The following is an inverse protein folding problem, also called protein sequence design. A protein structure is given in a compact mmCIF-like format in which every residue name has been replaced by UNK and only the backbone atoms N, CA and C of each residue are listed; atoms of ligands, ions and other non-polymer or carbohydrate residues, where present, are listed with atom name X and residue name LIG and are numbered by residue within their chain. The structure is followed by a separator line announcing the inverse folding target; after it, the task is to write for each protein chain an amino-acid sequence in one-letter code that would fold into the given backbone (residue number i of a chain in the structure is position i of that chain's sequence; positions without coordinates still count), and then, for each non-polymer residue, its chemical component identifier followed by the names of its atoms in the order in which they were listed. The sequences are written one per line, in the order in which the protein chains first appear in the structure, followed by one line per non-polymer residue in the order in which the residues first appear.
data_IF_083901405940
#
_entry.id   IF_083901405940
#
_cell.length_a   1.000
_cell.length_b   1.000
_cell.length_c   1.000
_cell.angle_alpha   90.00
_cell.angle_beta   90.00
_cell.angle_gamma   90.00
#
_symmetry.space_group_name_H-M   'P 1'
#
loop_
_entity.id
_entity.type
_entity.pdbx_description
1 polymer ?
#
# COMPACT_ATOMS: atom_id res chain seq x y z
N UNK A 1 -38.32 -45.42 -27.27
CA UNK A 1 -38.97 -46.63 -27.35
C UNK A 1 -38.41 -47.03 -25.77
N UNK A 2 -40.02 -46.92 -25.14
CA UNK A 2 -39.96 -48.65 -24.46
C UNK A 2 -39.02 -48.76 -23.21
N UNK A 3 -39.46 -49.30 -22.04
CA UNK A 3 -40.59 -49.56 -21.51
C UNK A 3 -39.87 -50.31 -20.74
N UNK A 4 -40.34 -50.85 -19.48
CA UNK A 4 -41.51 -51.05 -18.35
C UNK A 4 -41.02 -50.96 -16.86
N UNK A 5 -41.93 -50.54 -16.11
CA UNK A 5 -42.93 -50.96 -15.26
C UNK A 5 -43.05 -51.69 -14.57
N UNK A 6 -43.75 -52.27 -13.28
CA UNK A 6 -44.29 -52.97 -12.59
C UNK A 6 -42.98 -54.07 -11.65
N UNK A 7 -43.72 -53.97 -10.08
CA UNK A 7 -44.31 -54.72 -9.28
C UNK A 7 -44.21 -54.70 -8.02
N UNK A 8 -44.85 -54.22 -7.06
CA UNK A 8 -45.91 -54.44 -6.07
C UNK A 8 -46.38 -55.96 -5.49
N UNK A 9 -46.11 -55.57 -4.15
CA UNK A 9 -47.32 -55.94 -3.51
C UNK A 9 -46.78 -57.17 -2.44
N UNK A 10 -46.95 -56.73 -1.12
CA UNK A 10 -47.71 -58.10 0.02
C UNK A 10 -46.05 -58.20 0.94
N UNK A 11 -46.37 -58.56 2.06
CA UNK A 11 -47.72 -59.08 2.99
C UNK A 11 -47.27 -58.55 4.66
N UNK A 12 -48.34 -57.71 5.31
CA UNK A 12 -49.39 -58.30 6.26
C UNK A 12 -48.52 -58.67 7.73
N UNK A 13 -48.68 -57.79 8.65
CA UNK A 13 -48.82 -58.06 9.68
C UNK A 13 -47.87 -58.76 10.91
N UNK A 14 -47.44 -58.07 12.03
CA UNK A 14 -47.76 -58.79 13.30
C UNK A 14 -47.74 -57.52 14.79
N UNK A 15 -48.55 -57.18 14.72
CA UNK A 15 -49.37 -56.43 16.41
C UNK A 15 -48.81 -57.00 17.63
N UNK A 16 -47.74 -55.95 17.93
CA UNK A 16 -47.59 -56.18 19.19
C UNK A 16 -47.92 -54.93 20.11
N UNK A 17 -48.66 -54.68 20.97
CA UNK A 17 -49.32 -53.38 21.65
C UNK A 17 -48.05 -53.32 22.77
N UNK A 18 -47.42 -52.03 22.62
CA UNK A 18 -46.49 -51.57 23.93
C UNK A 18 -47.47 -50.81 24.55
N UNK A 19 -47.54 -50.43 25.78
CA UNK A 19 -48.03 -49.72 27.13
C UNK A 19 -47.60 -47.89 26.54
N UNK A 20 -48.64 -46.89 26.81
CA UNK A 20 -47.92 -45.46 26.38
C UNK A 20 -46.86 -45.28 27.56
N UNK A 21 -45.94 -45.01 27.10
CA UNK A 21 -44.45 -44.20 27.90
C UNK A 21 -45.40 -42.93 28.70
N UNK A 22 -45.51 -42.23 29.77
CA UNK A 22 -46.05 -41.25 30.27
C UNK A 22 -44.77 -40.21 30.07
N UNK A 23 -45.10 -39.33 28.96
CA UNK A 23 -43.95 -37.70 29.05
C UNK A 23 -44.58 -36.79 29.68
N UNK A 24 -43.29 -37.05 30.86
CA UNK A 24 -42.87 -36.02 31.60
C UNK A 24 -42.17 -34.96 31.06
N UNK A 25 -41.93 -33.46 31.14
CA UNK A 25 -41.19 -32.73 31.09
C UNK A 25 -39.99 -32.51 29.78
N UNK A 26 -40.05 -31.19 28.91
CA UNK A 26 -39.85 -30.93 28.78
C UNK A 26 -40.28 -29.03 27.71
N UNK A 27 -40.61 -28.42 28.27
CA UNK A 27 -41.69 -27.54 28.25
C UNK A 27 -40.25 -26.27 28.43
N UNK A 28 -38.97 -26.32 28.95
CA UNK A 28 -38.07 -24.98 28.86
C UNK A 28 -37.04 -24.39 28.37
N UNK A 29 -37.08 -25.23 27.29
CA UNK A 29 -35.54 -25.21 26.34
C UNK A 29 -35.76 -24.71 25.05
N UNK A 30 -37.04 -24.37 24.99
CA UNK A 30 -37.28 -23.36 23.54
C UNK A 30 -37.14 -22.16 23.41
N UNK A 31 -37.82 -21.59 24.64
CA UNK A 31 -37.26 -20.23 25.15
C UNK A 31 -36.10 -19.84 25.39
N UNK A 32 -35.38 -20.47 25.94
CA UNK A 32 -33.53 -20.30 26.05
C UNK A 32 -32.87 -20.56 24.80
N UNK A 33 -33.29 -21.39 23.93
CA UNK A 33 -32.56 -21.39 22.64
C UNK A 33 -32.83 -20.22 21.78
N UNK A 34 -34.34 -19.65 21.90
CA UNK A 34 -34.41 -18.64 20.66
C UNK A 34 -33.66 -16.94 21.80
N UNK A 35 -33.60 -17.19 22.84
CA UNK A 35 -33.05 -15.73 23.42
C UNK A 35 -31.52 -15.95 23.24
N UNK A 36 -30.85 -17.44 23.10
CA UNK A 36 -29.67 -17.52 22.99
C UNK A 36 -29.01 -16.69 21.26
N UNK A 37 -30.15 -17.40 20.72
CA UNK A 37 -29.43 -17.20 19.15
C UNK A 37 -30.34 -15.39 18.73
N UNK A 38 -31.11 -14.70 19.64
CA UNK A 38 -31.15 -13.60 19.49
C UNK A 38 -30.00 -12.23 20.31
N UNK A 39 -29.54 -13.26 20.92
CA UNK A 39 -28.12 -12.93 21.97
C UNK A 39 -26.91 -12.91 20.75
N UNK A 40 -26.96 -13.92 19.96
CA UNK A 40 -25.47 -14.09 18.90
C UNK A 40 -26.02 -13.15 18.04
N UNK A 41 -27.46 -13.35 17.10
CA UNK A 41 -27.23 -11.83 16.32
C UNK A 41 -27.22 -10.51 16.55
N UNK A 42 -27.44 -10.41 17.61
CA UNK A 42 -27.49 -8.51 18.42
C UNK A 42 -26.25 -8.33 18.49
N UNK A 43 -24.98 -9.39 18.50
CA UNK A 43 -23.45 -9.69 18.67
C UNK A 43 -22.91 -9.30 17.85
N UNK A 44 -23.35 -9.90 15.94
CA UNK A 44 -22.79 -9.56 14.54
C UNK A 44 -23.61 -7.98 14.16
N UNK A 45 -23.87 -7.54 14.73
CA UNK A 45 -24.19 -5.82 14.32
C UNK A 45 -23.35 -4.77 14.81
N UNK A 46 -22.35 -4.94 15.56
CA UNK A 46 -21.19 -4.16 15.53
C UNK A 46 -20.04 -4.68 15.08
N UNK A 47 -19.39 -5.60 13.59
CA UNK A 47 -18.09 -5.61 13.77
C UNK A 47 -17.44 -3.92 13.19
N UNK A 48 -16.67 -3.83 13.76
CA UNK A 48 -15.62 -2.98 13.26
C UNK A 48 -15.05 -3.39 11.71
N UNK A 49 -14.94 -2.64 10.82
CA UNK A 49 -14.51 -2.71 9.61
C UNK A 49 -12.96 -3.73 9.30
N UNK A 50 -13.88 -4.81 8.80
CA UNK A 50 -12.18 -6.08 9.05
C UNK A 50 -10.70 -4.89 8.37
N UNK A 51 -9.94 -5.61 8.85
CA UNK A 51 -8.62 -4.86 8.32
C UNK A 51 -8.38 -5.41 6.76
N UNK A 52 -9.50 -6.55 6.32
CA UNK A 52 -9.21 -6.76 4.35
C UNK A 52 -10.46 -5.17 4.32
N UNK A 53 -11.38 -4.89 4.99
CA UNK A 53 -12.48 -3.44 4.27
C UNK A 53 -11.34 -2.39 3.86
N UNK A 54 -10.86 -2.28 5.02
CA UNK A 54 -9.82 -0.97 4.98
C UNK A 54 -8.64 -0.98 3.87
N UNK A 55 -7.84 -2.24 3.88
CA UNK A 55 -6.83 -2.79 3.08
C UNK A 55 -7.83 -2.77 1.57
N UNK A 56 -9.07 -2.71 1.07
CA UNK A 56 -9.70 -2.93 0.01
C UNK A 56 -10.36 -1.21 -0.54
N UNK A 57 -10.33 -0.55 0.62
CA UNK A 57 -10.64 1.06 0.47
C UNK A 57 -9.80 1.84 0.10
N UNK A 58 -8.30 0.67 0.48
CA UNK A 58 -7.08 2.20 0.75
C UNK A 58 -6.99 1.65 -1.06
N UNK A 59 -6.42 0.31 -1.82
CA UNK A 59 -6.87 -0.28 -2.76
C UNK A 59 -7.47 0.46 -3.88
N UNK A 60 -8.94 0.44 -3.41
CA UNK A 60 -9.87 0.83 -5.10
C UNK A 60 -9.46 2.65 -4.59
N UNK A 61 -9.26 2.93 -4.05
CA UNK A 61 -9.09 5.01 -3.75
C UNK A 61 -7.98 4.88 -5.01
N UNK A 62 -6.42 4.01 -4.49
CA UNK A 62 -5.20 3.66 -5.17
C UNK A 62 -5.79 4.05 -6.79
N UNK A 63 -6.26 3.12 -7.02
CA UNK A 63 -6.74 2.66 -8.16
C UNK A 63 -7.67 3.78 -9.13
N UNK A 64 -8.49 4.58 -8.26
CA UNK A 64 -9.67 5.16 -8.23
C UNK A 64 -9.03 6.82 -9.48
N UNK A 65 -9.75 7.23 -9.75
CA UNK A 65 -9.69 9.03 -10.60
C UNK A 65 -8.84 9.67 -9.86
N UNK A 66 -9.36 9.94 -8.54
CA UNK A 66 -8.19 11.31 -7.33
C UNK A 66 -6.81 10.39 -7.21
N UNK A 67 -6.79 9.56 -7.47
CA UNK A 67 -5.25 9.40 -7.40
C UNK A 67 -4.31 9.27 -8.43
N UNK A 68 -4.89 9.40 -9.92
CA UNK A 68 -4.56 9.16 -11.05
C UNK A 68 -4.59 11.00 -11.10
N UNK A 69 -5.58 11.71 -10.81
CA UNK A 69 -5.41 13.15 -10.90
C UNK A 69 -4.09 13.82 -10.24
N UNK A 70 -4.02 12.94 -8.66
CA UNK A 70 -2.63 13.56 -8.21
C UNK A 70 -1.50 13.21 -8.33
N UNK A 71 -1.49 12.29 -9.29
CA UNK A 71 -0.24 11.86 -10.12
C UNK A 71 0.27 12.74 -10.97
N UNK A 72 -0.30 12.79 -11.83
CA UNK A 72 -0.44 13.88 -12.87
C UNK A 72 0.28 15.40 -12.12
N UNK A 73 -0.42 15.88 -11.54
CA UNK A 73 -0.84 16.53 -10.44
C UNK A 73 0.71 17.14 -10.26
N UNK A 74 1.33 15.63 -9.06
CA UNK A 74 2.87 15.89 -8.69
C UNK A 74 3.75 15.98 -10.04
N UNK A 75 3.74 15.12 -11.22
CA UNK A 75 4.41 15.14 -12.06
C UNK A 75 4.92 16.23 -12.83
N UNK A 76 3.36 17.05 -13.08
CA UNK A 76 3.39 18.13 -13.44
C UNK A 76 3.97 19.62 -13.06
N UNK A 77 3.77 19.60 -11.54
CA UNK A 77 4.58 20.26 -10.71
C UNK A 77 6.09 20.21 -10.64
N UNK A 78 6.40 18.99 -10.52
CA UNK A 78 8.08 18.28 -10.80
C UNK A 78 8.76 18.87 -11.88
N UNK A 79 7.93 18.81 -13.11
CA UNK A 79 8.37 19.33 -14.45
C UNK A 79 8.40 21.44 -14.07
N UNK A 80 7.61 21.87 -13.44
CA UNK A 80 7.40 23.08 -13.61
C UNK A 80 8.38 23.60 -12.87
N UNK A 81 8.62 22.88 -12.07
CA UNK A 81 10.11 23.37 -10.74
C UNK A 81 11.61 22.81 -11.64
N UNK A 82 11.59 21.58 -12.17
CA UNK A 82 12.81 21.25 -12.94
C UNK A 82 12.92 22.92 -13.73
N UNK A 83 11.93 22.67 -14.80
CA UNK A 83 12.10 23.95 -14.73
C UNK A 83 12.40 25.34 -14.85
N UNK A 84 12.26 26.02 -14.05
CA UNK A 84 12.75 26.83 -13.39
C UNK A 84 14.46 26.69 -12.91
N UNK A 85 14.51 25.20 -12.10
CA UNK A 85 16.06 24.78 -12.07
C UNK A 85 16.90 25.32 -12.96
N UNK A 86 16.38 24.50 -14.21
CA UNK A 86 16.89 24.80 -15.61
C UNK A 86 16.59 26.12 -16.40
N UNK A 87 16.62 27.31 -15.93
CA UNK A 87 16.66 28.38 -16.42
C UNK A 87 17.63 29.26 -15.36
N UNK A 88 18.19 28.80 -14.45
CA UNK A 88 19.34 29.52 -13.43
C UNK A 88 20.42 28.90 -14.08
N UNK A 89 21.37 29.87 -13.97
CA UNK A 89 23.30 29.30 -14.54
C UNK A 89 23.57 27.57 -13.95
N UNK A 90 23.88 26.94 -14.60
CA UNK A 90 24.19 26.06 -14.59
C UNK A 90 25.53 25.34 -13.19
N UNK A 91 24.90 24.84 -12.35
CA UNK A 91 25.45 24.56 -11.00
C UNK A 91 26.98 23.82 -11.70
N UNK A 92 28.12 23.71 -10.58
CA UNK A 92 29.62 22.98 -10.91
C UNK A 92 29.35 21.54 -11.16
N UNK A 93 28.25 20.56 -10.28
CA UNK A 93 28.28 19.44 -10.65
C UNK A 93 27.09 19.15 -11.73
N UNK A 94 27.07 18.17 -12.36
CA UNK A 94 25.85 17.64 -13.03
C UNK A 94 24.54 18.11 -12.23
N UNK A 95 23.74 18.33 -12.79
CA UNK A 95 22.27 18.57 -12.11
C UNK A 95 21.95 16.50 -11.93
N UNK A 96 21.26 16.07 -11.07
CA UNK A 96 20.43 15.12 -10.24
C UNK A 96 18.43 15.40 -10.08
N UNK A 97 18.11 14.54 -10.07
CA UNK A 97 16.94 14.18 -9.27
C UNK A 97 16.98 12.86 -8.73
N UNK A 98 16.38 12.81 -7.57
CA UNK A 98 16.74 11.41 -6.98
C UNK A 98 14.77 10.80 -6.87
N UNK A 99 14.65 9.72 -7.41
CA UNK A 99 13.01 9.17 -7.02
C UNK A 99 13.12 7.91 -6.63
N UNK A 100 12.15 7.63 -5.47
CA UNK A 100 11.85 6.34 -5.18
C UNK A 100 11.01 5.58 -6.45
N UNK A 101 10.98 4.29 -6.00
CA UNK A 101 10.94 3.21 -6.99
C UNK A 101 8.68 2.84 -6.81
N UNK A 102 8.53 2.23 -5.68
CA UNK A 102 7.56 1.46 -5.51
C UNK A 102 6.42 2.45 -4.90
N UNK A 103 5.06 2.85 -5.63
CA UNK A 103 4.34 3.76 -5.19
C UNK A 103 4.89 5.18 -5.80
N UNK A 104 5.84 5.38 -6.05
CA UNK A 104 6.37 6.78 -6.82
C UNK A 104 6.22 7.02 -8.03
N UNK A 105 7.08 5.89 -8.58
CA UNK A 105 6.84 5.30 -10.61
C UNK A 105 6.39 4.54 -10.95
N UNK A 106 6.36 3.12 -10.11
CA UNK A 106 6.45 1.74 -10.48
C UNK A 106 4.93 1.53 -9.32
N UNK A 107 4.09 1.02 -10.08
CA UNK A 107 2.59 0.16 -9.49
C UNK A 107 2.22 -0.78 -9.10
N UNK A 108 2.70 -1.18 -8.10
CA UNK A 108 2.78 -2.20 -7.18
C UNK A 108 1.45 -2.52 -6.25
N UNK A 109 0.24 -1.85 -6.85
CA UNK A 109 -0.84 -2.23 -6.34
C UNK A 109 -1.88 -3.52 -6.87
N UNK A 110 -1.23 -4.37 -8.16
CA UNK A 110 -1.74 -5.01 -8.38
C UNK A 110 -1.18 -6.49 -7.43
N UNK A 111 -0.07 -6.40 -6.84
CA UNK A 111 0.13 -7.09 -6.09
C UNK A 111 -0.51 -6.63 -4.30
N UNK A 112 -0.72 -5.68 -3.91
CA UNK A 112 -1.52 -5.35 -2.90
C UNK A 112 -2.94 -5.78 -2.99
N UNK A 113 -3.92 -5.80 -4.52
CA UNK A 113 -5.35 -6.39 -4.71
C UNK A 113 -4.53 -7.75 -4.81
N UNK A 114 -3.84 -8.46 -5.02
CA UNK A 114 -3.52 -10.05 -4.98
C UNK A 114 -3.52 -10.36 -3.51
N UNK A 115 -2.97 -9.94 -2.63
CA UNK A 115 -2.83 -10.23 -1.11
C UNK A 115 -4.35 -9.79 -0.96
N UNK A 116 -5.05 -8.95 -0.76
CA UNK A 116 -6.23 -8.96 -0.38
C UNK A 116 -7.58 -9.61 -0.46
N UNK A 117 -7.17 -10.57 -2.16
CA UNK A 117 -7.83 -11.46 -2.92
C UNK A 117 -7.68 -12.70 -2.01
N UNK A 118 -6.23 -12.93 -1.89
CA UNK A 118 -5.81 -14.01 -1.48
C UNK A 118 -5.92 -14.31 0.36
N UNK A 119 -6.46 -13.46 1.15
CA UNK A 119 -6.34 -13.06 2.35
C UNK A 119 -5.06 -13.29 2.75
N UNK A 120 -3.68 -13.00 2.50
CA UNK A 120 -2.86 -12.74 2.79
C UNK A 120 -2.34 -11.50 3.29
N UNK A 121 -1.20 -11.12 4.04
CA UNK A 121 -0.45 -10.32 4.96
C UNK A 121 0.80 -10.56 3.46
N UNK A 122 1.84 -8.98 3.95
CA UNK A 122 3.12 -8.94 3.26
C UNK A 122 3.42 -9.86 3.98
N UNK A 123 4.50 -10.10 2.85
CA UNK A 123 5.82 -11.11 3.38
C UNK A 123 6.97 -11.07 2.31
N UNK A 124 8.10 -10.92 2.68
CA UNK A 124 9.25 -10.72 1.89
C UNK A 124 9.83 -11.73 0.59
N UNK A 125 9.08 -12.95 0.85
CA UNK A 125 8.74 -14.32 -0.08
C UNK A 125 8.20 -13.74 -0.97
N UNK A 126 6.28 -13.39 -1.26
CA UNK A 126 5.88 -13.17 -1.68
C UNK A 126 5.83 -12.05 -2.49
N UNK A 127 6.41 -10.87 -1.75
CA UNK A 127 7.06 -9.76 -2.48
C UNK A 127 8.30 -10.05 -3.39
N UNK A 128 9.68 -10.68 -3.14
CA UNK A 128 10.46 -11.28 -4.08
C UNK A 128 9.67 -11.54 -5.15
N UNK A 129 8.60 -12.39 -4.80
CA UNK A 129 7.62 -12.96 -6.50
C UNK A 129 7.22 -12.42 -7.11
N UNK A 130 6.92 -11.00 -6.82
CA UNK A 130 6.00 -9.90 -7.49
C UNK A 130 7.12 -9.48 -8.23
N UNK A 131 8.11 -8.77 -7.08
CA UNK A 131 8.92 -7.90 -8.26
C UNK A 131 10.07 -8.60 -9.11
N UNK A 132 10.06 -10.36 -9.07
CA UNK A 132 10.84 -11.29 -9.77
C UNK A 132 9.95 -10.84 -11.33
N UNK A 133 8.90 -10.72 -11.35
CA UNK A 133 8.13 -10.68 -12.47
C UNK A 133 8.46 -9.64 -13.41
N UNK A 134 9.05 -8.73 -12.75
CA UNK A 134 9.48 -7.36 -13.91
C UNK A 134 8.27 -6.68 -14.21
N UNK A 135 7.01 -7.06 -14.04
CA UNK A 135 5.74 -6.94 -14.95
C UNK A 135 5.24 -5.18 -14.28
N UNK A 136 5.51 -4.35 -13.20
CA UNK A 136 4.49 -3.46 -12.65
C UNK A 136 5.13 -2.13 -13.52
N UNK A 137 3.07 -1.89 -14.18
CA UNK A 137 3.29 -0.56 -14.90
C UNK A 137 4.06 0.60 -14.45
N UNK A 138 4.10 2.11 -15.22
CA UNK A 138 4.83 3.03 -14.75
C UNK A 138 3.27 3.82 -14.38
N UNK A 139 3.59 4.47 -13.43
CA UNK A 139 2.56 5.40 -12.83
C UNK A 139 2.23 6.05 -13.53
N UNK A 140 0.91 7.06 -13.44
CA UNK A 140 0.46 8.11 -14.53
C UNK A 140 1.19 9.46 -14.33
N UNK A 141 1.85 9.77 -15.48
CA UNK A 141 3.07 11.16 -15.77
C UNK A 141 4.23 10.02 -15.30
N UNK A 142 4.64 9.39 -14.94
CA UNK A 142 6.13 9.21 -14.17
C UNK A 142 7.07 8.95 -15.39
N UNK A 143 6.81 8.24 -16.68
CA UNK A 143 7.58 8.05 -17.57
C UNK A 143 7.95 9.17 -18.13
N UNK A 144 7.04 9.95 -18.93
CA UNK A 144 7.16 11.24 -19.72
C UNK A 144 7.99 12.04 -18.84
N UNK A 145 7.51 12.57 -17.36
CA UNK A 145 8.53 13.45 -16.83
C UNK A 145 9.73 13.31 -16.33
N UNK A 146 10.40 11.53 -16.42
CA UNK A 146 11.53 11.04 -15.56
C UNK A 146 12.70 11.33 -17.47
N UNK A 147 11.50 10.75 -18.50
CA UNK A 147 11.83 10.82 -19.98
C UNK A 147 12.06 12.45 -20.38
N UNK A 148 11.31 13.14 -19.98
CA UNK A 148 11.78 14.72 -20.31
C UNK A 148 12.97 15.37 -19.05
N UNK A 149 12.98 15.10 -17.59
CA UNK A 149 14.28 15.18 -17.43
C UNK A 149 15.87 14.71 -17.36
N UNK A 150 15.77 13.55 -18.03
CA UNK A 150 17.05 12.50 -19.43
C UNK A 150 17.17 13.71 -20.48
N UNK A 151 16.58 13.75 -20.78
CA UNK A 151 16.23 14.57 -22.35
C UNK A 151 16.65 16.32 -22.40
N UNK A 152 16.74 17.21 -20.93
CA UNK A 152 17.37 18.21 -20.51
C UNK A 152 18.67 18.21 -20.07
N UNK A 153 19.27 16.68 -19.77
CA UNK A 153 20.39 16.63 -19.07
C UNK A 153 20.61 16.34 -17.97
N UNK A 154 19.57 16.35 -17.43
CA UNK A 154 19.46 15.66 -15.76
C UNK A 154 19.51 14.31 -15.68
N UNK A 155 20.42 14.07 -14.79
CA UNK A 155 20.40 12.55 -14.33
C UNK A 155 19.46 11.93 -14.06
N UNK A 156 18.66 10.41 -13.51
CA UNK A 156 17.61 9.89 -12.99
C UNK A 156 18.32 8.59 -12.13
N UNK A 157 18.09 9.28 -10.68
CA UNK A 157 18.70 7.61 -9.82
C UNK A 157 17.44 6.97 -9.31
N UNK A 158 17.15 6.29 -9.24
CA UNK A 158 16.68 5.02 -8.40
C UNK A 158 16.93 4.72 -7.58
N UNK A 159 16.18 5.36 -6.01
CA UNK A 159 17.24 4.73 -4.78
C UNK A 159 15.52 4.77 -3.60
N UNK A 160 15.52 3.28 -3.80
CA UNK A 160 14.97 2.19 -3.18
C UNK A 160 15.14 1.46 -2.13
N UNK A 161 13.90 1.11 -1.41
CA UNK A 161 14.17 -0.12 0.02
C UNK A 161 13.80 -1.28 -0.45
N UNK A 162 14.11 -1.88 -1.86
CA UNK A 162 13.63 -2.80 -2.37
C UNK A 162 15.40 -3.88 -2.35
N UNK A 163 15.70 -5.32 -1.73
CA UNK A 163 17.24 -5.32 -1.45
C UNK A 163 18.11 -5.47 -2.67
N UNK A 164 18.85 -5.59 -2.76
CA UNK A 164 20.30 -6.29 -3.44
C UNK A 164 19.82 -7.03 -4.55
N UNK A 165 19.42 -8.08 -4.14
CA UNK A 165 19.38 -9.08 -4.59
C UNK A 165 17.73 -9.47 -5.91
N UNK A 166 16.86 -8.17 -5.59
CA UNK A 166 16.11 -7.48 -6.33
C UNK A 166 16.11 -6.75 -7.71
N UNK A 167 17.99 -6.52 -7.74
CA UNK A 167 18.36 -5.31 -8.63
C UNK A 167 17.99 -5.59 -10.14
N UNK A 168 18.32 -7.13 -10.53
CA UNK A 168 18.25 -7.08 -11.89
C UNK A 168 16.81 -7.12 -12.37
N UNK A 169 15.83 -7.56 -11.43
CA UNK A 169 14.30 -7.53 -11.56
C UNK A 169 14.00 -6.15 -11.93
N UNK A 170 14.20 -5.52 -11.23
CA UNK A 170 14.25 -3.81 -10.88
C UNK A 170 14.49 -3.35 -12.29
N UNK A 171 15.67 -3.29 -12.43
CA UNK A 171 16.50 -3.16 -13.85
C UNK A 171 15.46 -3.32 -14.97
N UNK A 172 15.25 -4.77 -15.16
CA UNK A 172 14.30 -4.96 -16.19
C UNK A 172 12.84 -4.34 -16.24
N UNK A 173 12.28 -4.03 -14.96
CA UNK A 173 10.97 -3.58 -14.95
C UNK A 173 11.06 -2.17 -15.01
N UNK A 174 12.41 -1.36 -14.92
CA UNK A 174 12.05 0.13 -15.20
C UNK A 174 12.51 0.13 -16.73
N UNK A 175 13.58 -0.35 -17.29
CA UNK A 175 13.38 -0.66 -18.67
C UNK A 175 11.93 -0.77 -19.40
N UNK A 176 11.65 -1.69 -18.70
CA UNK A 176 9.91 -2.09 -19.99
C UNK A 176 9.53 -1.27 -19.59
N UNK A 177 8.89 -0.42 -18.32
CA UNK A 177 8.14 0.66 -18.54
C UNK A 177 8.83 2.21 -19.09
N UNK A 178 10.19 1.99 -19.66
CA UNK A 178 10.20 2.76 -20.55
C UNK A 178 11.22 4.25 -19.90
N UNK A 179 11.60 4.00 -18.46
CA UNK A 179 12.38 4.68 -17.68
C UNK A 179 13.94 5.39 -18.46
N UNK A 180 14.38 6.17 -18.28
CA UNK A 180 15.79 6.66 -17.94
C UNK A 180 16.75 6.24 -17.56
N UNK A 181 17.93 6.15 -17.63
CA UNK A 181 18.93 6.17 -16.40
C UNK A 181 18.44 4.22 -15.98
N UNK A 182 18.26 3.98 -16.43
CA UNK A 182 17.69 2.30 -16.34
C UNK A 182 18.61 1.15 -16.04
N UNK A 183 20.15 1.39 -15.07
CA UNK A 183 21.36 0.84 -15.24
C UNK A 183 22.10 0.55 -13.86
N UNK A 184 22.78 -0.49 -13.60
CA UNK A 184 23.51 -0.21 -12.16
C UNK A 184 24.03 1.08 -11.47
N UNK A 185 24.48 1.52 -11.99
CA UNK A 185 25.51 3.06 -11.50
C UNK A 185 23.91 4.06 -10.81
N UNK A 186 22.79 3.84 -12.00
CA UNK A 186 21.42 5.17 -11.22
C UNK A 186 20.53 4.20 -10.17
N UNK A 187 20.88 2.72 -10.01
CA UNK A 187 20.15 1.47 -9.37
C UNK A 187 20.61 1.91 -7.73
N UNK A 188 20.30 2.75 -6.63
CA UNK A 188 20.69 1.78 -5.29
C UNK A 188 19.44 1.45 -4.90
N UNK A 189 19.57 0.53 -4.73
CA UNK A 189 18.76 -0.63 -3.60
C UNK A 189 19.18 -0.31 -2.18
N UNK A 190 18.41 -0.80 -1.50
CA UNK A 190 18.73 -1.49 0.21
C UNK A 190 19.95 -1.91 0.33
N UNK A 191 20.71 -1.43 1.72
CA UNK A 191 21.89 -1.64 2.41
C UNK A 191 21.78 -2.34 3.48
N UNK A 192 22.39 -1.77 4.35
CA UNK A 192 22.11 -2.12 5.74
C UNK A 192 20.83 -1.60 6.38
N UNK A 193 20.58 -0.33 5.96
CA UNK A 193 19.55 0.37 6.52
C UNK A 193 18.41 0.65 5.65
N UNK A 194 17.21 0.68 5.65
CA UNK A 194 15.92 1.09 5.24
C UNK A 194 15.95 2.95 5.00
N UNK A 195 16.93 3.63 5.76
CA UNK A 195 17.38 4.97 5.50
C UNK A 195 18.20 5.21 4.05
N UNK A 196 17.58 6.71 3.71
CA UNK A 196 17.86 7.06 2.27
C UNK A 196 18.90 7.54 2.66
N UNK A 197 19.55 8.04 3.52
CA UNK A 197 20.37 9.69 3.23
C UNK A 197 21.45 9.00 3.07
N UNK A 198 22.01 8.37 3.27
CA UNK A 198 23.82 7.76 2.95
C UNK A 198 23.37 7.37 1.66
N UNK A 199 22.26 6.70 0.47
CA UNK A 199 22.45 7.07 -0.92
C UNK A 199 22.17 8.14 -1.17
N UNK A 200 21.46 9.02 -0.54
CA UNK A 200 21.38 10.94 -1.33
C UNK A 200 22.88 11.24 -1.45
N UNK A 201 23.31 11.30 -0.02
CA UNK A 201 24.49 11.70 0.33
C UNK A 201 25.52 11.40 -0.64
N UNK A 202 25.38 10.03 -0.93
CA UNK A 202 26.92 9.28 -2.11
C UNK A 202 26.44 10.03 -3.77
N UNK A 203 25.34 10.11 -4.35
CA UNK A 203 24.76 10.69 -5.67
C UNK A 203 25.46 12.25 -5.40
N UNK A 204 24.84 13.16 -4.01
CA UNK A 204 25.15 14.01 -3.69
C UNK A 204 26.74 14.51 -3.61
N UNK A 205 27.53 13.48 -3.77
CA UNK A 205 29.20 14.03 -3.78
C UNK A 205 29.87 13.84 -5.75
N UNK A 206 29.00 14.00 -6.59
CA UNK A 206 29.33 14.09 -8.00
C UNK A 206 28.18 14.74 -8.60
N UNK A 207 26.90 14.95 -8.15
CA UNK A 207 25.83 15.63 -8.49
C UNK A 207 25.44 16.55 -7.83
N UNK A 208 24.30 17.61 -8.10
CA UNK A 208 23.80 18.77 -7.77
C UNK A 208 22.40 17.87 -7.99
N UNK A 209 21.88 17.53 -6.83
CA UNK A 209 20.57 17.21 -6.08
C UNK A 209 19.33 18.04 -6.36
N UNK A 210 18.44 18.11 -7.43
CA UNK A 210 17.69 19.07 -7.78
C UNK A 210 15.90 18.84 -7.02
N UNK A 211 15.72 17.70 -7.31
CA UNK A 211 14.36 17.45 -6.90
C UNK A 211 14.53 15.86 -6.25
N UNK A 212 13.60 15.61 -5.13
CA UNK A 212 13.38 14.60 -4.53
C UNK A 212 11.91 13.89 -4.92
N UNK A 213 11.75 12.71 -5.37
CA UNK A 213 10.56 12.21 -5.70
C UNK A 213 10.10 10.71 -5.17
N UNK A 214 9.02 10.78 -4.21
CA UNK A 214 8.75 9.90 -3.15
C UNK A 214 6.82 9.14 -2.97
N UNK A 215 6.61 8.63 -2.43
CA UNK A 215 5.23 8.58 -1.71
C UNK A 215 5.43 8.33 -0.33
N UNK A 216 6.45 8.07 0.39
CA UNK A 216 6.98 8.42 1.87
C UNK A 216 7.76 9.28 2.31
N UNK A 217 7.31 9.86 3.46
CA UNK A 217 8.24 10.58 3.90
C UNK A 217 9.81 10.98 3.77
N UNK A 218 9.74 9.17 4.39
CA UNK A 218 11.26 8.94 4.83
C UNK A 218 12.19 8.74 3.17
N UNK A 219 11.56 9.05 2.10
CA UNK A 219 12.41 9.24 0.87
C UNK A 219 12.75 10.32 0.91
N UNK A 220 12.40 11.79 1.64
CA UNK A 220 12.99 12.88 1.44
C UNK A 220 14.02 13.38 2.76
N UNK A 221 14.03 12.53 3.64
CA UNK A 221 14.57 12.62 4.84
C UNK A 221 14.36 11.75 5.91
N UNK A 222 15.16 11.41 7.28
CA UNK A 222 15.57 10.81 8.05
C UNK A 222 14.81 11.71 9.33
N UNK A 223 14.74 12.91 9.27
CA UNK A 223 13.78 14.12 10.33
C UNK A 223 12.51 12.96 10.18
N UNK A 224 11.53 12.46 9.06
CA UNK A 224 10.39 11.98 9.27
C UNK A 224 10.32 10.55 9.85
N UNK A 225 11.80 9.80 10.12
CA UNK A 225 11.38 8.80 11.07
C UNK A 225 10.80 7.97 12.15
N UNK A 226 10.40 9.57 12.95
CA UNK A 226 10.00 9.09 13.89
C UNK A 226 8.72 8.48 13.98
N UNK A 227 7.67 7.64 14.63
CA UNK A 227 7.06 6.63 14.98
C UNK A 227 5.58 7.71 15.89
N UNK A 228 5.77 9.12 16.38
CA UNK A 228 5.16 9.65 16.70
C UNK A 228 4.90 10.45 16.26
N UNK A 229 3.22 10.38 15.91
CA UNK A 229 2.52 11.24 15.13
C UNK A 229 2.70 12.49 14.91
N UNK A 230 2.62 13.26 16.26
CA UNK A 230 2.94 14.84 16.28
C UNK A 230 4.14 14.83 15.63
N UNK A 231 5.21 14.47 16.42
CA UNK A 231 6.50 14.95 15.91
C UNK A 231 6.68 14.53 14.27
N UNK A 232 6.15 13.86 13.87
CA UNK A 232 6.08 13.57 12.23
C UNK A 232 5.38 14.65 11.77
N UNK A 233 4.32 15.28 11.87
CA UNK A 233 3.41 16.81 12.05
C UNK A 233 4.50 18.09 12.01
N UNK A 234 4.85 18.47 13.25
CA UNK A 234 6.01 18.61 13.65
C UNK A 234 6.78 19.51 12.29
N UNK A 235 7.63 18.07 12.06
CA UNK A 235 8.75 17.90 11.31
C UNK A 235 8.22 18.26 9.88
N UNK A 236 6.81 17.67 9.37
CA UNK A 236 6.78 18.22 8.10
C UNK A 236 6.48 20.02 8.16
N UNK A 237 5.80 20.14 8.82
CA UNK A 237 5.79 21.34 9.46
C UNK A 237 7.11 22.80 9.21
N UNK A 238 8.29 22.40 9.55
CA UNK A 238 9.18 22.65 9.74
C UNK A 238 10.02 22.37 8.27
N UNK A 239 9.55 21.84 7.36
CA UNK A 239 10.10 21.58 5.74
C UNK A 239 8.95 22.02 4.89
N UNK A 240 8.04 22.44 5.41
CA UNK A 240 6.79 23.01 4.66
C UNK A 240 7.17 23.77 3.35
N UNK A 241 7.87 24.73 3.11
CA UNK A 241 8.72 25.07 1.94
C UNK A 241 9.43 24.34 0.81
N UNK A 242 10.03 22.96 1.20
CA UNK A 242 10.61 21.97 0.70
C UNK A 242 9.32 21.38 -0.55
N UNK A 243 7.90 21.18 0.24
CA UNK A 243 7.37 20.57 -0.42
C UNK A 243 6.54 20.83 -1.84
N UNK A 244 6.21 20.36 -2.77
CA UNK A 244 6.09 21.50 -4.39
C UNK A 244 6.87 22.07 -4.54
N UNK A 245 8.27 22.13 -4.03
CA UNK A 245 9.51 22.79 -4.77
C UNK A 245 10.65 22.04 -4.91
N UNK A 246 11.16 21.58 -4.07
CA UNK A 246 12.54 20.44 -4.43
C UNK A 246 12.07 19.12 -3.78
N UNK A 247 10.42 18.72 -3.26
CA UNK A 247 10.42 17.21 -2.57
C UNK A 247 8.91 17.46 -3.10
N UNK A 248 8.74 16.28 -3.79
CA UNK A 248 7.26 16.14 -4.78
C UNK A 248 7.39 14.76 -4.16
N UNK A 249 5.51 15.17 -3.27
CA UNK A 249 5.14 13.77 -2.57
C UNK A 249 4.24 13.28 -3.54
N UNK A 250 4.36 11.71 -3.30
CA UNK A 250 2.97 11.20 -4.29
C UNK A 250 2.46 10.70 -3.16
N UNK A 251 0.72 10.26 -3.59
CA UNK A 251 -0.04 9.51 -2.55
C UNK A 251 0.41 7.85 -2.79
N UNK A 252 0.20 7.63 -0.98
CA UNK A 252 0.04 6.26 -0.92
C UNK A 252 -0.77 5.73 -0.08
N UNK A 253 -2.10 5.67 0.67
CA UNK A 253 -2.92 5.14 1.33
C UNK A 253 -2.74 3.75 1.30
N UNK A 254 -2.12 2.73 0.89
CA UNK A 254 -2.01 1.27 0.81
C UNK A 254 -1.11 0.40 1.72
N UNK A 255 -0.08 1.50 1.94
CA UNK A 255 0.93 1.09 3.16
C UNK A 255 2.50 2.34 3.14
N UNK A 256 3.03 2.32 4.19
CA UNK A 256 4.37 3.18 4.19
C UNK A 256 4.57 3.74 5.73
N UNK A 257 5.50 4.05 6.20
CA UNK A 257 5.78 4.19 7.58
C UNK A 257 5.07 4.95 8.63
N UNK A 258 3.82 6.24 7.67
CA UNK A 258 2.59 6.41 8.36
C UNK A 258 1.88 5.41 9.36
N UNK A 259 2.01 4.12 8.79
CA UNK A 259 0.84 2.87 9.38
C UNK A 259 1.52 2.89 10.63
N UNK A 260 2.84 3.10 10.77
CA UNK A 260 3.62 3.02 12.34
C UNK A 260 3.86 4.01 13.59
N UNK A 261 3.10 5.24 12.59
CA UNK A 261 3.05 6.47 13.63
C UNK A 261 1.28 6.25 14.26
N UNK A 262 1.74 7.13 15.61
CA UNK A 262 0.72 6.71 16.95
C UNK A 262 0.96 7.78 17.60
N UNK A 263 -0.02 8.42 17.84
CA UNK A 263 -0.13 9.64 19.02
C UNK A 263 1.16 9.34 20.18
N UNK A 264 1.39 10.46 20.71
CA UNK A 264 2.17 10.52 21.65
C UNK A 264 1.53 9.57 23.07
N UNK A 265 2.20 8.68 23.44
CA UNK A 265 1.65 7.80 24.88
C UNK A 265 0.60 6.03 23.78
N UNK A 266 0.22 6.57 22.66
CA UNK A 266 -0.29 5.16 22.27
C UNK A 266 0.25 3.79 21.88
N UNK A 267 -0.18 2.78 22.54
CA UNK A 267 0.09 1.31 22.68
C UNK A 267 0.27 0.48 21.33
N UNK A 268 -1.45 0.79 21.07
CA UNK A 268 -1.43 0.13 19.97
C UNK A 268 -2.59 0.90 19.09
N UNK A 269 -3.03 -0.01 18.35
CA UNK A 269 -3.56 0.64 16.78
C UNK A 269 -4.93 1.41 16.95
N UNK A 270 -5.79 0.59 18.51
CA UNK A 270 -7.12 0.87 18.45
C UNK A 270 -7.15 1.88 19.32
N UNK A 271 -5.76 3.32 20.01
CA UNK A 271 -5.99 3.99 20.60
C UNK A 271 -5.63 5.24 19.71
N UNK A 272 -5.24 5.19 18.63
CA UNK A 272 -4.83 6.06 17.35
C UNK A 272 -6.01 6.92 17.35
N UNK A 273 -7.11 6.43 17.29
CA UNK A 273 -8.50 7.32 16.93
C UNK A 273 -8.25 8.09 18.31
N UNK A 274 -8.66 7.69 19.41
CA UNK A 274 -8.62 7.83 20.79
C UNK A 274 -8.18 9.17 21.35
N UNK A 275 -6.41 9.15 20.80
CA UNK A 275 -5.30 9.92 21.06
C UNK A 275 -5.53 11.37 20.56
N UNK A 276 -6.23 10.99 18.99
CA UNK A 276 -6.08 12.58 18.46
C UNK A 276 -7.43 13.21 18.96
N UNK A 277 -6.69 14.48 19.09
CA UNK A 277 -7.39 15.87 19.25
C UNK A 277 -8.71 16.20 18.29
N UNK A 278 -9.73 15.83 19.14
CA UNK A 278 -10.86 16.49 18.02
C UNK A 278 -11.79 17.48 19.01
N UNK A 279 -12.40 18.43 18.10
CA UNK A 279 -13.87 19.33 19.28
C UNK A 279 -14.48 18.86 19.52
N UNK A 280 -14.89 19.02 20.73
CA UNK A 280 -15.79 18.32 21.08
C UNK A 280 -17.55 18.76 20.43
N UNK A 281 -18.14 18.12 19.82
CA UNK A 281 -19.10 18.65 18.92
C UNK A 281 -20.49 18.72 20.07
#
# INVERSE_FOLDING_TARGET
MRSYLLLAQRSRQNSRRLKPYRDHFFAGSLLARTFLCAALLVLAGCQSPSERDKRTNAAAWFRGGESVALYFQGFAVARERLDVILAQPAPPKPLALITDIDETVLDNSPYQIWLIQNRETYSLKTWKQWTARASAEALPGASNFLNYASSRGVKVFYVTNRDQDEADATLRNLKRAGFPDADAAHLLCKRTSKNKDDRRVDIAKTNTVCLLLGDNLSDFSSAFDSAVLEERGVAVTSHAARFGSNWIVFPNPMYGDWEKARPAGATNSANVIDGLKVPKL
#
